data_IF_971015977514
#
_entry.id   IF_971015977514
#
_cell.length_a   1.000
_cell.length_b   1.000
_cell.length_c   1.000
_cell.angle_alpha   90.00
_cell.angle_beta   90.00
_cell.angle_gamma   90.00
#
_symmetry.space_group_name_H-M   'P 1'
#
loop_
_entity.id
_entity.type
_entity.pdbx_description
1 polymer ?
#
# COMPACT_ATOMS: atom_id res chain seq x y z
N UNK A 1 -5.26 -18.61 14.50
CA UNK A 1 -4.80 -17.08 15.05
C UNK A 1 -5.91 -16.36 14.77
N UNK A 2 -5.66 -15.76 16.01
CA UNK A 2 -7.42 -14.73 16.33
C UNK A 2 -6.74 -13.32 16.10
N UNK A 3 -7.48 -12.51 15.00
CA UNK A 3 -7.30 -11.01 15.01
C UNK A 3 -7.78 -10.14 16.50
N UNK A 4 -7.19 -9.64 16.73
CA UNK A 4 -7.50 -8.86 18.07
C UNK A 4 -8.21 -7.41 17.17
N UNK A 5 -9.28 -7.60 17.90
CA UNK A 5 -10.19 -5.96 16.97
C UNK A 5 -9.21 -4.59 17.81
N UNK A 6 -8.54 -3.77 17.02
CA UNK A 6 -7.83 -3.04 17.56
C UNK A 6 -9.27 -1.77 17.10
N UNK A 7 -10.01 -1.46 17.56
CA UNK A 7 -10.74 -0.34 17.69
C UNK A 7 -10.74 0.89 16.59
N UNK A 8 -11.61 1.20 15.40
CA UNK A 8 -11.78 2.00 14.88
C UNK A 8 -11.63 3.41 16.02
N UNK A 9 -10.45 4.21 16.16
CA UNK A 9 -10.19 4.96 17.62
C UNK A 9 -10.64 6.67 16.99
N UNK A 10 -11.82 6.97 18.16
CA UNK A 10 -12.88 8.38 17.75
C UNK A 10 -11.40 9.46 17.43
N UNK A 11 -10.18 9.67 18.27
CA UNK A 11 -9.23 9.91 17.76
C UNK A 11 -8.68 10.13 16.49
N UNK A 12 -8.38 8.92 15.62
CA UNK A 12 -8.15 8.72 14.46
C UNK A 12 -9.68 9.39 13.19
N UNK A 13 -10.68 9.15 13.93
CA UNK A 13 -11.80 10.12 13.06
C UNK A 13 -11.48 11.47 13.31
N UNK A 14 -11.62 11.82 14.18
CA UNK A 14 -10.95 13.67 15.20
C UNK A 14 -10.19 14.04 14.05
N UNK A 15 -8.94 13.13 14.24
CA UNK A 15 -7.77 13.79 13.16
C UNK A 15 -7.70 13.94 12.05
N UNK A 16 -8.72 12.66 11.25
CA UNK A 16 -8.57 13.06 9.89
C UNK A 16 -9.97 14.04 9.87
N UNK A 17 -11.05 14.50 10.44
CA UNK A 17 -11.97 15.30 10.24
C UNK A 17 -10.98 16.97 10.87
N UNK A 18 -9.85 16.89 11.23
CA UNK A 18 -9.36 18.31 11.67
C UNK A 18 -8.29 18.49 10.25
N UNK A 19 -7.50 17.28 9.62
CA UNK A 19 -7.31 17.45 8.31
C UNK A 19 -7.99 17.56 7.05
N UNK A 20 -9.10 18.18 7.13
CA UNK A 20 -10.55 17.71 6.23
C UNK A 20 -10.14 16.41 5.26
N UNK A 21 -9.52 15.36 6.03
CA UNK A 21 -9.82 14.27 5.00
C UNK A 21 -10.72 13.60 4.84
N UNK A 22 -11.62 13.51 3.73
CA UNK A 22 -13.33 12.85 3.67
C UNK A 22 -12.73 11.19 3.69
N UNK A 23 -13.37 10.49 4.91
CA UNK A 23 -13.14 8.97 4.62
C UNK A 23 -14.18 8.68 3.78
N UNK A 24 -13.66 7.47 2.62
CA UNK A 24 -14.31 7.00 1.65
C UNK A 24 -15.07 5.84 2.56
N UNK A 25 -16.33 5.82 2.17
CA UNK A 25 -17.35 4.20 2.97
C UNK A 25 -16.63 3.00 2.44
N UNK A 26 -16.16 2.60 2.75
CA UNK A 26 -15.19 1.43 2.49
C UNK A 26 -15.92 -0.09 2.92
N UNK A 27 -16.64 -0.87 1.95
CA UNK A 27 -17.02 -1.66 2.79
C UNK A 27 -15.95 -2.76 3.69
N UNK A 28 -16.20 -2.98 4.70
CA UNK A 28 -15.68 -4.30 5.49
C UNK A 28 -15.44 -5.19 4.71
N UNK A 29 -13.89 -5.41 4.58
CA UNK A 29 -13.36 -6.97 3.92
C UNK A 29 -13.98 -6.83 2.35
N UNK A 30 -13.05 -5.93 1.75
CA UNK A 30 -12.59 -5.69 0.43
C UNK A 30 -11.13 -6.17 0.04
N UNK A 31 -10.10 -7.12 0.66
CA UNK A 31 -8.92 -7.13 0.32
C UNK A 31 -8.51 -7.08 -0.85
N UNK A 32 -9.39 -7.34 -1.90
CA UNK A 32 -8.76 -7.46 -3.66
C UNK A 32 -8.57 -5.74 -4.35
N UNK A 33 -9.66 -4.99 -3.28
CA UNK A 33 -9.31 -3.70 -3.93
C UNK A 33 -8.13 -2.63 -3.46
N UNK A 34 -7.51 -2.84 -2.33
CA UNK A 34 -6.48 -1.84 -1.77
C UNK A 34 -5.30 -1.50 -2.62
N UNK A 35 -5.54 -0.54 -3.28
CA UNK A 35 -4.09 -0.13 -4.14
C UNK A 35 -2.70 0.12 -3.80
N UNK A 36 -2.86 -0.20 -2.59
CA UNK A 36 -1.35 -0.17 -1.75
C UNK A 36 -0.75 -1.57 -2.08
N UNK A 37 -1.59 -2.74 -1.64
CA UNK A 37 -1.44 -4.18 -1.48
C UNK A 37 -1.14 -4.83 -2.72
N UNK A 38 -1.58 -4.28 -4.02
CA UNK A 38 -1.30 -4.42 -5.46
C UNK A 38 0.18 -3.47 -5.32
N UNK A 39 0.44 -2.88 -5.15
CA UNK A 39 1.88 -1.46 -5.13
C UNK A 39 2.70 -2.90 -4.82
N UNK A 40 2.58 -3.01 -3.51
CA UNK A 40 3.36 -4.24 -2.78
C UNK A 40 3.65 -5.20 -3.09
N UNK A 41 2.70 -6.19 -4.09
CA UNK A 41 2.47 -7.71 -4.54
C UNK A 41 4.21 -6.93 -5.90
N UNK A 42 3.60 -5.70 -6.31
CA UNK A 42 4.56 -5.16 -8.01
C UNK A 42 5.68 -4.93 -6.91
N UNK A 43 5.65 -4.68 -6.56
CA UNK A 43 7.48 -4.03 -5.90
C UNK A 43 8.05 -5.57 -5.54
N UNK A 44 7.13 -6.16 -4.83
CA UNK A 44 7.96 -7.68 -4.26
C UNK A 44 8.06 -8.75 -5.13
N UNK A 45 7.26 -8.63 -6.75
CA UNK A 45 8.18 -9.31 -7.63
C UNK A 45 8.82 -8.59 -8.48
N UNK A 46 8.99 -7.35 -8.71
CA UNK A 46 10.26 -6.31 -8.81
C UNK A 46 11.46 -7.03 -8.48
N UNK A 47 11.42 -7.00 -7.21
CA UNK A 47 12.85 -7.54 -6.33
C UNK A 47 13.22 -8.85 -6.75
N UNK A 48 12.06 -10.21 -6.90
CA UNK A 48 12.28 -11.09 -7.16
C UNK A 48 12.89 -11.38 -8.37
N UNK A 49 12.57 -10.36 -9.48
CA UNK A 49 13.30 -10.77 -10.76
C UNK A 49 14.51 -9.88 -10.80
N UNK A 50 15.19 -9.38 -9.89
CA UNK A 50 16.70 -8.48 -9.73
C UNK A 50 17.40 -9.86 -9.65
N UNK A 51 18.36 -9.39 -10.81
CA UNK A 51 19.92 -10.28 -11.07
C UNK A 51 20.67 -9.91 -9.73
N UNK A 52 20.21 -9.08 -8.86
CA UNK A 52 21.41 -8.42 -7.88
C UNK A 52 20.54 -8.85 -6.62
N UNK A 53 20.39 -10.02 -5.75
CA UNK A 53 19.34 -9.93 -4.46
C UNK A 53 19.87 -9.15 -3.74
N UNK A 54 19.69 -8.54 -3.25
CA UNK A 54 19.51 -7.58 -1.90
C UNK A 54 20.13 -8.81 -0.81
N UNK A 55 21.36 -8.49 -0.20
CA UNK A 55 21.94 -9.57 1.30
C UNK A 55 21.80 -8.64 2.12
N UNK A 56 21.70 -7.72 1.94
CA UNK A 56 21.52 -6.67 3.66
C UNK A 56 20.70 -5.76 3.32
N UNK A 57 20.06 -5.37 4.61
CA UNK A 57 18.95 -4.38 5.14
C UNK A 57 18.95 -3.24 4.19
N UNK A 58 20.22 -2.88 3.90
CA UNK A 58 20.51 -1.46 2.72
C UNK A 58 20.46 -1.56 2.10
N UNK A 59 20.70 -2.62 1.20
CA UNK A 59 20.65 -2.82 -0.18
C UNK A 59 19.14 -2.99 -0.57
N UNK A 60 18.53 -3.42 0.57
CA UNK A 60 17.06 -4.07 0.13
C UNK A 60 16.23 -2.74 0.13
N UNK A 61 16.36 -1.69 1.30
CA UNK A 61 15.89 -0.56 1.37
C UNK A 61 16.53 0.08 0.18
N UNK A 62 17.33 -0.03 -0.65
CA UNK A 62 17.98 1.25 -1.93
C UNK A 62 16.96 0.04 -2.78
N UNK A 63 16.90 -0.92 -3.36
CA UNK A 63 16.25 -1.63 -3.95
C UNK A 63 15.28 -1.33 -4.18
N UNK A 64 14.45 -1.50 -3.10
CA UNK A 64 13.17 -0.85 -2.72
C UNK A 64 12.68 0.44 -3.32
N UNK A 65 13.68 1.47 -3.33
CA UNK A 65 13.68 2.84 -3.71
C UNK A 65 13.66 2.79 -4.98
N UNK A 66 14.44 2.12 -5.94
CA UNK A 66 14.85 1.51 -6.82
C UNK A 66 13.55 1.09 -7.61
N UNK A 67 13.05 0.14 -7.18
CA UNK A 67 11.97 -0.33 -7.97
C UNK A 67 10.70 0.75 -7.95
N UNK A 68 10.46 1.36 -6.34
CA UNK A 68 9.49 1.92 -6.44
C UNK A 68 9.38 3.39 -7.54
N UNK A 69 10.41 3.71 -7.47
CA UNK A 69 10.91 4.99 -8.36
C UNK A 69 10.50 4.42 -9.77
N UNK A 70 10.18 3.51 -10.44
CA UNK A 70 10.52 2.97 -11.59
C UNK A 70 8.90 2.45 -11.86
N UNK A 71 8.12 1.99 -10.87
CA UNK A 71 6.77 1.46 -10.89
C UNK A 71 6.13 2.65 -11.86
N UNK A 72 5.16 2.33 -12.82
CA UNK A 72 4.85 3.49 -13.46
C UNK A 72 3.26 3.95 -12.86
N UNK A 73 3.43 4.93 -12.27
CA UNK A 73 2.11 5.75 -11.56
C UNK A 73 0.76 5.23 -12.27
N UNK A 74 0.51 5.62 -13.73
CA UNK A 74 -0.23 4.91 -14.45
C UNK A 74 -1.21 3.91 -13.75
N UNK A 75 -0.56 2.49 -13.27
CA UNK A 75 -0.97 1.28 -13.26
C UNK A 75 -1.66 1.47 -11.90
N UNK A 76 -1.12 2.44 -10.85
CA UNK A 76 -1.63 3.01 -8.95
C UNK A 76 -3.13 3.77 -9.70
N UNK A 77 -2.92 4.75 -10.56
CA UNK A 77 -4.14 6.06 -10.82
C UNK A 77 -5.15 5.07 -11.65
N UNK A 78 -4.59 3.90 -12.59
CA UNK A 78 -6.14 3.09 -12.89
C UNK A 78 -6.66 2.17 -11.53
N UNK A 79 -6.03 1.69 -10.67
CA UNK A 79 -6.56 0.87 -10.09
C UNK A 79 -7.48 1.87 -9.19
N UNK A 80 -6.97 3.24 -8.90
CA UNK A 80 -7.81 4.13 -7.74
C UNK A 80 -9.10 4.00 -8.72
N UNK A 81 -8.90 4.80 -9.55
CA UNK A 81 -9.52 4.97 -10.28
C UNK A 81 -11.11 3.85 -10.99
N UNK A 82 -10.24 2.84 -11.11
CA UNK A 82 -11.80 1.19 -11.13
C UNK A 82 -12.29 1.01 -9.79
N UNK A 83 -12.04 1.98 -8.84
CA UNK A 83 -12.92 1.49 -7.25
C UNK A 83 -13.85 2.76 -7.15
N UNK A 84 -15.08 1.68 -7.31
CA UNK A 84 -16.38 3.09 -7.06
C UNK A 84 -16.40 3.80 -6.10
#
# INVERSE_FOLDING_TARGET
MRIKPARRAAAVRESLDAEGVQQMSWPACSPDMNPIEHAWDALGRAIKERDNIPQTLQELAQALTEEWDTLPTDNIIKLVDSMP
#
